data_IF_091058779033
#
_entry.id   IF_091058779033
#
_cell.length_a   1.000
_cell.length_b   1.000
_cell.length_c   1.000
_cell.angle_alpha   90.00
_cell.angle_beta   90.00
_cell.angle_gamma   90.00
#
_symmetry.space_group_name_H-M   'P 1'
#
loop_
_entity.id
_entity.type
_entity.pdbx_description
1 polymer ?
#
# COMPACT_ATOMS: atom_id res chain seq x y z
N UNK A 1 10.39 -5.13 13.70
CA UNK A 1 9.33 -4.93 13.91
C UNK A 1 8.68 -3.80 13.36
N UNK A 2 8.09 -3.81 12.23
CA UNK A 2 7.52 -2.63 11.60
C UNK A 2 6.29 -1.87 12.09
N UNK A 3 7.04 -0.44 11.96
CA UNK A 3 5.73 0.47 12.36
C UNK A 3 4.99 1.31 11.27
N UNK A 4 3.47 0.89 11.37
CA UNK A 4 2.82 1.34 10.47
C UNK A 4 2.44 2.59 10.55
N UNK A 5 2.57 3.64 9.49
CA UNK A 5 1.86 5.12 9.25
C UNK A 5 1.10 5.19 8.62
N UNK A 6 0.23 5.62 8.81
CA UNK A 6 -1.22 6.23 7.87
C UNK A 6 -1.91 7.44 7.96
N UNK A 7 -1.57 7.76 6.40
CA UNK A 7 -1.59 9.15 5.94
C UNK A 7 -3.31 9.54 5.34
N UNK A 8 -4.29 10.15 6.72
CA UNK A 8 -5.36 9.48 6.55
C UNK A 8 -6.45 11.57 6.67
N UNK A 9 -6.60 11.98 5.73
CA UNK A 9 -7.83 12.85 5.79
C UNK A 9 -8.92 12.92 5.01
N UNK A 10 -10.10 13.33 5.33
CA UNK A 10 -11.43 13.35 4.68
C UNK A 10 -11.49 14.68 3.32
N UNK A 11 -10.46 15.49 3.70
CA UNK A 11 -10.53 16.42 2.55
C UNK A 11 -9.74 15.86 1.33
N UNK A 12 -10.42 15.82 0.40
CA UNK A 12 -9.77 15.76 -1.02
C UNK A 12 -8.31 16.70 -1.56
N UNK A 13 -7.25 16.90 -1.79
CA UNK A 13 -6.12 18.16 -2.32
C UNK A 13 -5.77 18.48 -0.93
N UNK A 14 -5.09 17.69 0.29
CA UNK A 14 -4.73 18.10 1.35
C UNK A 14 -3.21 17.41 1.28
N UNK A 15 -2.67 17.17 0.26
CA UNK A 15 -1.20 16.45 0.33
C UNK A 15 -1.03 15.21 0.95
N UNK A 16 -2.31 14.17 1.00
CA UNK A 16 -2.08 12.98 1.74
C UNK A 16 -1.18 12.27 0.97
N UNK A 17 -1.31 12.41 -0.52
CA UNK A 17 -0.40 11.15 -0.98
C UNK A 17 1.33 11.87 -1.37
N UNK A 18 1.04 13.14 -1.01
CA UNK A 18 2.11 13.75 -1.51
C UNK A 18 3.67 13.43 -0.34
N UNK A 19 2.23 13.64 1.01
CA UNK A 19 2.97 13.41 2.10
C UNK A 19 3.79 11.57 2.45
N UNK A 20 2.56 11.07 2.01
CA UNK A 20 3.08 9.23 1.96
C UNK A 20 3.96 8.90 1.27
N UNK A 21 4.15 9.52 -0.28
CA UNK A 21 5.28 8.79 -1.00
C UNK A 21 6.49 9.58 -0.53
N UNK A 22 6.56 11.23 -0.13
CA UNK A 22 7.96 11.74 -0.06
C UNK A 22 8.01 10.87 1.36
N UNK A 23 7.88 10.70 2.59
CA UNK A 23 7.68 10.29 3.83
C UNK A 23 8.86 9.04 3.85
N UNK A 24 8.07 8.09 2.22
CA UNK A 24 8.53 6.97 2.32
C UNK A 24 10.01 6.93 1.63
N UNK A 25 9.98 7.45 0.55
CA UNK A 25 11.32 7.97 -0.19
C UNK A 25 12.39 8.40 0.89
N UNK A 26 11.97 9.76 1.59
CA UNK A 26 12.83 10.14 3.03
C UNK A 26 13.54 8.85 3.75
N UNK A 27 12.51 8.16 4.35
CA UNK A 27 12.74 6.89 4.89
C UNK A 27 13.68 5.94 4.54
N UNK A 28 13.35 5.43 2.94
CA UNK A 28 14.15 5.07 2.50
C UNK A 28 15.68 5.24 1.87
N UNK A 29 15.59 6.30 2.03
CA UNK A 29 17.45 7.10 1.57
C UNK A 29 17.89 7.48 2.89
N UNK A 30 17.21 7.30 3.86
CA UNK A 30 17.85 6.77 5.26
C UNK A 30 18.00 5.13 5.34
N UNK A 31 18.16 5.04 4.29
CA UNK A 31 18.09 2.91 4.39
C UNK A 31 17.43 2.43 5.41
N UNK A 32 16.03 3.14 5.73
CA UNK A 32 15.19 2.54 6.25
C UNK A 32 13.95 1.69 5.23
N UNK A 33 14.15 0.08 5.56
CA UNK A 33 13.33 -0.10 4.85
C UNK A 33 11.92 -0.34 4.80
N UNK A 34 11.12 0.57 3.77
CA UNK A 34 10.27 1.06 3.50
C UNK A 34 8.78 0.31 2.48
N UNK A 35 7.47 0.22 2.97
CA UNK A 35 6.92 -0.61 2.38
C UNK A 35 6.13 0.48 1.72
N UNK A 36 6.00 0.94 0.90
CA UNK A 36 4.21 2.34 0.71
C UNK A 36 3.45 1.18 -0.10
N UNK A 37 2.34 1.89 0.48
CA UNK A 37 0.80 1.12 0.05
C UNK A 37 -0.09 1.89 -0.41
N UNK A 38 -0.34 1.89 -1.47
CA UNK A 38 -1.36 2.77 -2.33
C UNK A 38 -3.14 2.22 -1.61
N UNK A 39 -4.11 3.33 -1.48
CA UNK A 39 -4.87 2.35 -0.44
C UNK A 39 -5.58 3.81 -1.22
N UNK A 40 -5.75 4.59 -2.43
CA UNK A 40 -7.21 5.32 -3.03
C UNK A 40 -7.41 4.41 -4.21
N UNK A 41 -8.38 4.53 -4.52
CA UNK A 41 -8.59 4.05 -6.30
C UNK A 41 -8.14 4.79 -7.16
N UNK A 42 -7.88 6.44 -7.05
CA UNK A 42 -7.68 6.97 -7.80
C UNK A 42 -5.94 6.53 -7.97
N UNK A 43 -5.01 5.82 -7.62
CA UNK A 43 -4.15 5.55 -7.68
C UNK A 43 -2.34 6.23 -7.69
N UNK A 44 -3.16 7.42 -7.28
CA UNK A 44 -1.75 9.15 -7.20
C UNK A 44 -0.23 8.67 -6.59
N UNK A 45 -0.65 7.25 -5.90
CA UNK A 45 0.91 7.17 -4.96
C UNK A 45 1.76 6.33 -6.22
N UNK A 46 0.88 5.27 -6.51
CA UNK A 46 1.19 4.37 -7.63
C UNK A 46 1.70 5.23 -9.17
N UNK A 47 0.78 5.81 -9.54
CA UNK A 47 1.63 6.57 -10.90
C UNK A 47 2.54 7.23 -10.69
N UNK A 48 2.47 7.66 -9.41
CA UNK A 48 3.40 9.23 -9.03
C UNK A 48 5.03 8.67 -8.95
N UNK A 49 5.30 6.84 -9.14
CA UNK A 49 6.48 6.44 -8.57
C UNK A 49 6.92 5.48 -9.88
N UNK A 50 5.97 5.17 -11.20
CA UNK A 50 5.82 3.77 -12.29
C UNK A 50 7.13 4.23 -12.77
N UNK A 51 7.76 5.38 -12.67
CA UNK A 51 9.30 5.76 -13.55
C UNK A 51 10.28 4.43 -12.45
N UNK A 52 10.09 3.83 -11.04
CA UNK A 52 10.59 2.93 -10.42
C UNK A 52 10.32 1.44 -10.79
N UNK A 53 9.36 1.23 -11.82
CA UNK A 53 9.52 -0.25 -12.04
C UNK A 53 8.61 -0.64 -13.05
N UNK A 54 8.62 -1.82 -13.95
CA UNK A 54 8.02 -2.15 -14.67
C UNK A 54 6.56 -2.72 -15.04
N UNK A 55 6.46 -3.53 -13.84
CA UNK A 55 5.46 -4.33 -13.93
C UNK A 55 4.67 -3.84 -12.27
N UNK A 56 3.53 -4.36 -12.06
CA UNK A 56 2.68 -4.64 -10.78
C UNK A 56 2.76 -6.10 -10.27
N UNK A 57 3.30 -6.04 -9.07
CA UNK A 57 2.69 -7.59 -9.00
C UNK A 57 1.40 -8.42 -8.53
N UNK A 58 0.61 -7.28 -7.99
CA UNK A 58 -0.77 -7.27 -7.51
C UNK A 58 -1.08 -5.73 -6.98
N UNK A 59 -2.44 -6.06 -6.90
CA UNK A 59 -2.76 -5.06 -6.01
C UNK A 59 -3.28 -4.43 -4.51
N UNK A 60 -3.71 -3.89 -3.62
CA UNK A 60 -4.07 -4.24 -2.22
C UNK A 60 -5.72 -4.74 -2.19
N UNK A 61 -6.47 -4.45 -3.47
CA UNK A 61 -7.84 -4.63 -3.68
C UNK A 61 -7.91 -6.27 -2.90
N UNK A 62 -7.04 -7.44 -4.23
CA UNK A 62 -7.04 -8.73 -4.29
C UNK A 62 -6.33 -8.38 -2.53
N UNK A 63 -5.42 -8.09 -2.50
CA UNK A 63 -5.44 -8.53 -0.81
C UNK A 63 -6.31 -8.30 0.62
N UNK A 64 -7.14 -7.16 0.23
CA UNK A 64 -8.37 -7.08 0.85
C UNK A 64 -9.43 -8.15 1.13
N UNK A 65 -9.61 -8.34 -0.13
CA UNK A 65 -10.58 -9.64 -0.36
C UNK A 65 -10.41 -10.87 -0.26
N UNK A 66 -9.32 -11.10 -0.11
CA UNK A 66 -9.37 -12.74 -0.02
C UNK A 66 -7.95 -12.91 1.54
N UNK A 67 -7.76 -11.98 1.93
CA UNK A 67 -6.99 -11.59 3.23
C UNK A 67 -5.43 -12.50 3.31
N UNK A 68 -4.77 -12.54 2.27
CA UNK A 68 -4.05 -13.30 2.60
C UNK A 68 -3.24 -13.00 0.88
N UNK A 69 -1.59 -13.67 0.66
CA UNK A 69 -0.86 -13.16 -0.19
C UNK A 69 -0.45 -12.02 -0.27
N UNK A 70 -0.43 -10.91 0.74
CA UNK A 70 0.15 -9.60 0.68
C UNK A 70 1.98 -9.77 0.09
N UNK A 71 2.57 -10.62 0.28
CA UNK A 71 3.48 -10.60 0.02
C UNK A 71 3.96 -10.97 -1.67
N UNK A 72 3.04 -11.29 -2.07
CA UNK A 72 2.99 -11.72 -3.55
C UNK A 72 2.70 -10.57 -4.35
N UNK A 73 1.85 -9.44 -3.80
CA UNK A 73 1.70 -8.16 -4.19
C UNK A 73 2.65 -6.93 -4.23
N UNK A 74 3.51 -7.43 -3.68
CA UNK A 74 4.94 -6.65 -3.01
C UNK A 74 5.57 -6.10 -3.96
N UNK A 75 5.89 -5.00 -4.84
CA UNK A 75 6.81 -4.81 -6.08
C UNK A 75 7.60 -4.11 -5.78
N UNK A 76 9.17 -4.62 -6.29
CA UNK A 76 10.55 -3.85 -5.79
C UNK A 76 10.36 -3.01 -6.89
N UNK A 77 10.79 -1.39 -6.51
CA UNK A 77 11.06 -0.83 -6.99
C UNK A 77 12.74 -0.51 -7.56
N UNK A 78 13.00 0.00 -8.45
CA UNK A 78 14.66 0.22 -8.28
C UNK A 78 15.03 1.22 -7.71
N UNK A 79 14.38 1.99 -6.86
CA UNK A 79 14.62 2.69 -5.47
C UNK A 79 15.30 1.74 -4.07
N UNK A 80 16.61 2.20 -4.09
CA UNK A 80 17.19 1.20 -2.65
C UNK A 80 15.92 1.29 -1.52
N UNK A 81 15.50 0.17 -1.25
CA UNK A 81 15.04 0.32 0.22
C UNK A 81 13.28 0.34 -0.24
N UNK A 82 13.02 0.35 -0.88
CA UNK A 82 11.45 1.40 -1.42
C UNK A 82 10.98 0.05 -2.07
N UNK A 83 9.88 -0.86 -1.69
CA UNK A 83 9.09 -1.45 -2.29
C UNK A 83 7.40 -0.78 -2.21
N UNK A 84 6.62 -1.28 -3.09
CA UNK A 84 5.37 -0.70 -3.30
C UNK A 84 4.43 -1.79 -3.42
N UNK A 85 2.91 -1.50 -2.94
CA UNK A 85 1.96 -2.56 -2.94
C UNK A 85 0.96 -1.57 -4.13
N UNK A 86 0.82 -1.52 -4.89
CA UNK A 86 0.10 -0.63 -5.93
C UNK A 86 -1.66 -0.84 -5.29
N UNK A 87 -2.49 0.46 -6.31
CA UNK A 87 -3.65 0.28 -6.20
C UNK A 87 -4.03 0.44 -7.43
N UNK A 88 -5.36 0.36 -7.36
CA UNK A 88 -6.40 -0.04 -8.96
C UNK A 88 -7.32 0.89 -9.06
N UNK A 89 -7.82 0.78 -9.88
CA UNK A 89 -9.76 1.64 -9.62
C UNK A 89 -10.73 0.30 -9.73
N UNK A 90 -10.17 -0.51 -9.11
CA UNK A 90 -11.35 -1.52 -8.95
C UNK A 90 -11.04 -1.64 -7.35
N UNK A 91 -10.09 -0.67 -6.70
CA UNK A 91 -10.39 -0.79 -5.18
C UNK A 91 -11.55 -0.14 -4.96
N UNK A 92 -12.58 0.76 -5.97
CA UNK A 92 -13.78 1.49 -5.49
C UNK A 92 -14.57 0.50 -5.51
N UNK A 93 -14.66 -0.83 -6.22
CA UNK A 93 -15.39 -1.80 -5.68
C UNK A 93 -15.56 -2.46 -4.46
N UNK A 94 -13.93 -2.45 -3.99
CA UNK A 94 -13.93 -2.71 -2.21
C UNK A 94 -15.09 -2.40 -1.81
N UNK A 95 -15.43 -1.59 -1.57
CA UNK A 95 -16.53 -0.62 -0.56
C UNK A 95 -17.89 -1.55 -0.73
N UNK A 96 -18.18 -1.99 -1.78
CA UNK A 96 -19.44 -2.98 -2.32
C UNK A 96 -19.36 -4.45 -1.82
N UNK A 97 -18.12 -4.86 -1.89
CA UNK A 97 -17.54 -6.54 -1.89
C UNK A 97 -17.54 -6.62 -0.73
N UNK A 98 -16.80 -5.94 0.25
CA UNK A 98 -16.66 -5.72 1.70
C UNK A 98 -17.62 -5.85 2.38
N UNK A 99 -18.65 -5.63 2.07
CA UNK A 99 -19.86 -5.25 2.63
C UNK A 99 -20.23 -6.63 3.52
N UNK A 100 -19.97 -7.89 2.65
CA UNK A 100 -20.80 -8.91 3.03
C UNK A 100 -19.63 -9.83 3.73
N UNK A 101 -17.86 -9.10 4.02
CA UNK A 101 -16.83 -10.02 4.32
C UNK A 101 -16.69 -9.68 6.08
N UNK A 102 -16.97 -10.55 6.97
CA UNK A 102 -16.96 -10.16 7.84
C UNK A 102 -15.85 -9.94 8.53
N UNK A 103 -15.87 -8.65 9.81
CA UNK A 103 -14.65 -8.00 10.10
C UNK A 103 -14.41 -7.53 9.11
N UNK A 104 -14.98 -6.86 8.31
CA UNK A 104 -14.20 -6.07 6.82
C UNK A 104 -13.03 -5.28 7.23
N UNK A 105 -13.16 -4.50 8.70
CA UNK A 105 -12.84 -3.25 9.39
C UNK A 105 -11.20 -3.80 9.45
N UNK A 106 -11.01 -4.98 9.92
CA UNK A 106 -9.59 -5.71 10.02
C UNK A 106 -9.25 -6.33 8.90
N UNK A 107 -9.10 -6.20 8.00
CA UNK A 107 -9.15 -7.49 6.67
C UNK A 107 -7.32 -6.43 6.51
N UNK A 108 -7.26 -5.41 6.44
CA UNK A 108 -6.02 -4.85 6.05
C UNK A 108 -4.88 -5.14 6.82
N UNK A 109 -5.37 -5.22 8.26
CA UNK A 109 -4.73 -5.40 9.37
C UNK A 109 -4.29 -6.67 9.44
N UNK A 110 -5.11 -7.66 9.33
CA UNK A 110 -5.12 -9.23 9.11
C UNK A 110 -3.75 -9.51 7.65
N UNK A 111 -3.95 -9.07 7.14
CA UNK A 111 -3.18 -9.05 5.95
C UNK A 111 -1.57 -8.33 6.09
N UNK A 112 -1.44 -7.41 6.70
CA UNK A 112 0.02 -6.80 7.38
C UNK A 112 0.56 -7.66 8.32
N UNK A 113 -0.64 -8.26 9.12
CA UNK A 113 0.38 -9.23 10.14
C UNK A 113 1.20 -10.48 9.82
N UNK A 114 1.22 -10.94 8.21
CA UNK A 114 1.84 -11.60 7.45
C UNK A 114 3.78 -11.34 7.55
N UNK A 115 3.89 -9.62 7.50
CA UNK A 115 5.10 -8.95 6.83
C UNK A 115 5.52 -7.85 8.16
N UNK A 116 4.41 -8.01 9.03
CA UNK A 116 5.09 -7.01 10.07
C UNK A 116 6.50 -7.33 11.13
N UNK A 117 6.29 -8.70 11.07
CA UNK A 117 7.24 -9.08 11.58
C UNK A 117 9.17 -9.65 10.75
N UNK A 118 8.79 -9.57 9.31
CA UNK A 118 9.74 -9.74 8.67
C UNK A 118 10.49 -8.81 8.07
N UNK A 119 10.21 -7.40 7.97
CA UNK A 119 10.90 -6.28 7.99
C UNK A 119 11.35 -5.75 9.20
N UNK A 120 12.94 -6.07 9.23
CA UNK A 120 14.20 -5.57 10.07
C UNK A 120 14.99 -5.97 9.14
#
# INVERSE_FOLDING_TARGET
MAKVLAFTNQKGGVGKTTSAVNVALSLAVSEVRTLLIDLDPQSNATTGLAELFDEVNGNIYDVMLKGDGIKDVITSTSFPHLDIIASTNDLVGAEIELVSVMAREYQLQKALGAIKNNMI
#
